data_IF_976787702792
#
_entry.id   IF_976787702792
#
_cell.length_a   1.000
_cell.length_b   1.000
_cell.length_c   1.000
_cell.angle_alpha   90.00
_cell.angle_beta   90.00
_cell.angle_gamma   90.00
#
_symmetry.space_group_name_H-M   'P 1'
#
loop_
_entity.id
_entity.type
_entity.pdbx_description
1 polymer ?
#
# COMPACT_ATOMS: atom_id res chain seq x y z
N UNK A 1 -32.85 27.02 -32.08
CA UNK A 1 -31.32 26.18 -31.63
C UNK A 1 -31.95 25.66 -30.56
N UNK A 2 -32.14 24.17 -31.10
CA UNK A 2 -32.69 23.52 -30.09
C UNK A 2 -31.33 22.89 -28.91
N UNK A 3 -32.07 23.49 -27.70
CA UNK A 3 -31.16 23.41 -26.90
C UNK A 3 -30.90 21.34 -26.44
N UNK A 4 -29.23 21.65 -26.69
CA UNK A 4 -28.71 20.37 -25.85
C UNK A 4 -29.31 20.07 -24.92
N UNK A 5 -29.87 18.87 -24.49
CA UNK A 5 -30.01 18.82 -23.06
C UNK A 5 -29.15 17.01 -22.88
N UNK A 6 -28.77 17.25 -21.89
CA UNK A 6 -27.80 16.06 -21.72
C UNK A 6 -28.64 15.53 -20.16
N UNK A 7 -28.94 14.50 -21.28
CA UNK A 7 -29.95 13.78 -19.92
C UNK A 7 -29.53 13.31 -18.70
N UNK A 8 -28.58 12.47 -18.49
CA UNK A 8 -27.71 11.65 -17.54
C UNK A 8 -26.48 11.52 -17.74
N UNK A 9 -25.86 11.38 -16.11
CA UNK A 9 -24.00 11.15 -16.64
C UNK A 9 -24.52 9.54 -15.50
N UNK A 10 -23.76 8.36 -15.62
CA UNK A 10 -23.74 6.79 -15.02
C UNK A 10 -22.44 6.83 -15.21
N UNK A 11 -22.17 6.61 -13.60
CA UNK A 11 -21.06 5.81 -13.25
C UNK A 11 -20.75 5.18 -12.88
N UNK A 12 -19.81 4.20 -13.45
CA UNK A 12 -19.77 2.84 -13.20
C UNK A 12 -18.38 2.17 -12.02
N UNK A 13 -18.98 1.90 -10.65
CA UNK A 13 -17.79 1.73 -9.91
C UNK A 13 -17.40 0.27 -10.06
N UNK A 14 -15.98 0.52 -10.36
CA UNK A 14 -15.06 -0.53 -10.71
C UNK A 14 -13.73 -0.59 -9.49
N UNK A 15 -13.94 -1.20 -8.31
CA UNK A 15 -13.13 -1.23 -7.55
C UNK A 15 -11.87 -1.13 -7.81
N UNK A 16 -10.64 -0.20 -7.44
CA UNK A 16 -9.57 -0.52 -7.57
C UNK A 16 -8.90 -2.19 -8.16
N UNK A 17 -9.72 -2.84 -7.69
CA UNK A 17 -9.32 -4.52 -8.05
C UNK A 17 -9.70 -5.45 -8.44
N UNK A 18 -11.19 -5.39 -9.16
CA UNK A 18 -11.41 -6.21 -9.61
C UNK A 18 -13.01 -6.79 -9.11
N UNK A 19 -14.22 -6.09 -9.14
CA UNK A 19 -15.81 -6.34 -9.46
C UNK A 19 -16.58 -4.57 -9.45
N UNK A 20 -17.12 -5.15 -11.03
CA UNK A 20 -17.65 -4.23 -11.29
C UNK A 20 -18.92 -4.45 -10.94
N UNK A 21 -19.65 -3.05 -10.11
CA UNK A 21 -20.66 -3.23 -9.56
C UNK A 21 -21.40 -2.05 -10.33
N UNK A 22 -22.06 -2.72 -11.19
CA UNK A 22 -23.43 -1.88 -12.12
C UNK A 22 -24.39 -0.99 -11.25
N UNK A 23 -23.92 0.13 -10.74
CA UNK A 23 -25.39 0.55 -10.03
C UNK A 23 -25.93 1.47 -11.09
N UNK A 24 -26.79 0.39 -12.19
CA UNK A 24 -28.31 1.19 -12.62
C UNK A 24 -29.56 1.27 -11.15
N UNK A 25 -29.40 2.46 -10.84
CA UNK A 25 -29.62 2.73 -9.57
C UNK A 25 -31.22 2.08 -9.15
N UNK A 26 -30.84 1.40 -7.96
CA UNK A 26 -31.63 0.80 -7.06
C UNK A 26 -30.83 -0.36 -5.80
N UNK A 27 -30.06 0.71 -5.27
CA UNK A 27 -29.81 0.12 -3.89
C UNK A 27 -29.56 1.11 -2.80
N UNK A 28 -30.74 1.42 -2.06
CA UNK A 28 -30.33 2.98 -1.35
C UNK A 28 -29.68 2.20 -0.09
N UNK A 29 -28.29 2.33 0.16
CA UNK A 29 -27.62 2.95 1.62
C UNK A 29 -27.76 4.29 1.13
N UNK A 30 -28.25 5.01 2.32
CA UNK A 30 -28.39 6.38 2.37
C UNK A 30 -26.92 7.13 2.02
N UNK A 31 -25.80 7.04 1.09
CA UNK A 31 -24.82 7.71 0.86
C UNK A 31 -24.93 7.22 -0.59
N UNK A 32 -24.31 7.94 -1.34
CA UNK A 32 -24.23 8.19 -2.52
C UNK A 32 -22.75 6.95 -2.78
N UNK A 33 -22.59 7.10 -4.47
CA UNK A 33 -21.70 6.35 -5.16
C UNK A 33 -20.14 6.81 -4.32
N UNK A 34 -19.70 5.38 -3.65
CA UNK A 34 -18.35 5.54 -3.09
C UNK A 34 -16.78 4.59 -3.26
N UNK A 35 -16.26 5.07 -3.59
CA UNK A 35 -14.85 4.16 -4.23
C UNK A 35 -14.05 4.38 -2.79
N UNK A 36 -13.39 3.27 -2.35
CA UNK A 36 -12.13 3.14 -1.13
C UNK A 36 -10.75 2.57 -2.04
N UNK A 37 -9.93 3.19 -1.50
CA UNK A 37 -8.89 3.03 -2.24
C UNK A 37 -7.70 2.95 -0.68
N UNK A 38 -6.49 2.62 -0.74
CA UNK A 38 -5.07 2.88 -0.17
C UNK A 38 -4.35 4.06 -0.66
N UNK A 39 -4.18 5.02 0.37
CA UNK A 39 -3.36 6.47 -0.06
C UNK A 39 -2.05 5.51 -0.64
N UNK A 40 -1.87 6.28 -2.04
CA UNK A 40 -0.64 5.70 -3.21
C UNK A 40 -1.43 5.19 -3.99
N UNK A 41 -2.16 4.49 -4.25
CA UNK A 41 -2.62 3.41 -5.03
C UNK A 41 -3.99 4.49 -5.82
N UNK A 42 -3.64 4.06 -7.20
CA UNK A 42 -4.71 5.05 -8.42
C UNK A 42 -6.07 4.01 -7.86
N UNK A 43 -6.92 5.43 -7.48
CA UNK A 43 -8.38 5.29 -7.52
C UNK A 43 -8.54 5.62 -9.24
N UNK A 44 -9.84 4.41 -9.59
CA UNK A 44 -10.46 4.31 -10.96
C UNK A 44 -11.72 4.07 -10.66
N UNK A 45 -12.41 4.38 -11.95
CA UNK A 45 -14.09 4.02 -12.09
C UNK A 45 -14.29 4.16 -13.75
N UNK A 46 -15.09 3.47 -14.19
CA UNK A 46 -15.72 4.06 -15.95
C UNK A 46 -16.55 4.72 -15.17
N UNK A 47 -16.77 5.33 -16.49
CA UNK A 47 -18.17 6.36 -16.73
C UNK A 47 -18.80 5.93 -17.90
N UNK A 48 -20.17 6.62 -17.63
CA UNK A 48 -20.75 6.39 -19.32
C UNK A 48 -21.18 7.57 -19.50
N UNK A 49 -21.55 8.79 -20.62
CA UNK A 49 -22.56 9.89 -20.52
C UNK A 49 -23.64 9.18 -22.01
N UNK A 50 -24.96 10.08 -21.70
CA UNK A 50 -26.03 9.61 -22.72
C UNK A 50 -26.62 10.77 -23.38
N UNK A 51 -25.43 11.49 -24.51
CA UNK A 51 -26.30 12.80 -24.97
C UNK A 51 -27.50 12.31 -26.04
N UNK A 52 -28.68 12.85 -25.63
CA UNK A 52 -30.01 12.92 -26.04
C UNK A 52 -30.37 12.92 -27.43
N UNK A 53 -28.94 13.43 -28.03
CA UNK A 53 -28.89 14.11 -29.74
C UNK A 53 -27.81 13.02 -30.01
N UNK A 54 -27.14 12.20 -29.03
CA UNK A 54 -25.92 11.67 -30.37
C UNK A 54 -24.79 12.51 -30.60
N UNK A 55 -24.95 13.42 -30.72
CA UNK A 55 -23.90 14.32 -31.33
C UNK A 55 -22.98 15.24 -30.75
N UNK A 56 -23.08 15.90 -29.70
CA UNK A 56 -21.68 16.49 -28.97
C UNK A 56 -20.52 15.85 -28.20
N UNK A 57 -19.43 16.18 -28.14
CA UNK A 57 -18.32 16.28 -27.17
C UNK A 57 -19.03 16.74 -25.75
N UNK A 58 -18.57 15.73 -24.84
CA UNK A 58 -18.99 16.27 -23.59
C UNK A 58 -17.79 16.67 -23.04
N UNK A 59 -17.69 17.43 -22.34
CA UNK A 59 -16.19 17.95 -21.50
C UNK A 59 -16.63 17.41 -20.41
N UNK A 60 -15.58 16.53 -19.47
CA UNK A 60 -15.90 15.78 -18.04
C UNK A 60 -14.41 16.20 -17.31
N UNK A 61 -15.13 16.68 -16.26
CA UNK A 61 -13.62 16.71 -14.90
C UNK A 61 -14.12 16.35 -14.00
N UNK A 62 -13.37 15.61 -13.23
CA UNK A 62 -13.42 15.26 -11.57
C UNK A 62 -12.82 16.63 -10.48
N UNK A 63 -14.08 17.17 -9.79
CA UNK A 63 -13.73 18.63 -9.08
C UNK A 63 -13.71 17.65 -7.63
N UNK A 64 -12.88 18.17 -6.52
CA UNK A 64 -12.77 18.25 -5.46
C UNK A 64 -13.36 19.03 -4.73
N UNK A 65 -14.52 19.01 -4.13
CA UNK A 65 -15.30 19.99 -3.43
C UNK A 65 -15.08 21.17 -2.31
N UNK A 66 -13.83 20.37 -1.81
CA UNK A 66 -13.10 21.21 -0.77
C UNK A 66 -12.60 22.32 -1.40
N UNK A 67 -11.88 21.68 -2.26
CA UNK A 67 -10.69 22.87 -2.81
C UNK A 67 -10.97 23.54 -4.18
N UNK A 68 -12.04 22.87 -4.89
CA UNK A 68 -12.73 23.48 -6.22
C UNK A 68 -11.36 22.68 -7.45
N UNK A 69 -10.08 22.42 -6.92
CA UNK A 69 -9.11 21.88 -8.03
C UNK A 69 -9.98 20.55 -8.71
N UNK A 70 -9.37 20.80 -10.03
CA UNK A 70 -9.54 19.30 -10.66
C UNK A 70 -8.49 18.21 -10.61
N UNK A 71 -9.26 17.12 -10.26
CA UNK A 71 -8.43 15.52 -9.68
C UNK A 71 -8.53 14.93 -10.79
N UNK A 72 -7.45 14.07 -10.66
CA UNK A 72 -7.74 12.89 -11.67
C UNK A 72 -7.60 13.41 -13.58
N UNK A 73 -7.75 12.43 -13.92
CA UNK A 73 -7.53 12.60 -15.81
C UNK A 73 -8.28 11.62 -16.32
N UNK A 74 -9.87 11.62 -17.43
CA UNK A 74 -10.23 11.23 -18.23
C UNK A 74 -10.20 10.53 -19.39
N UNK A 75 -9.69 9.41 -19.30
CA UNK A 75 -8.94 8.75 -20.67
C UNK A 75 -10.42 7.93 -21.48
N UNK A 76 -10.65 8.15 -22.62
CA UNK A 76 -11.60 7.18 -23.09
C UNK A 76 -11.19 5.86 -24.03
N UNK A 77 -11.78 4.99 -23.49
CA UNK A 77 -11.79 3.70 -23.89
C UNK A 77 -12.17 3.62 -25.75
N UNK A 78 -11.01 2.92 -26.02
CA UNK A 78 -11.33 3.09 -27.65
C UNK A 78 -12.41 1.51 -28.05
N UNK A 79 -11.80 0.45 -27.30
CA UNK A 79 -13.21 -0.64 -27.14
C UNK A 79 -14.85 -0.43 -27.05
N UNK A 80 -14.57 0.83 -26.04
CA UNK A 80 -16.36 0.57 -25.53
C UNK A 80 -16.90 1.72 -25.42
N UNK A 81 -16.08 2.90 -26.09
CA UNK A 81 -16.26 4.53 -25.58
C UNK A 81 -16.50 4.90 -24.11
N UNK A 82 -16.35 4.36 -23.48
CA UNK A 82 -16.39 4.64 -22.02
C UNK A 82 -15.06 5.21 -21.83
N UNK A 83 -15.16 6.15 -20.69
CA UNK A 83 -14.61 6.90 -20.04
C UNK A 83 -13.41 6.77 -18.87
N UNK A 84 -12.27 6.26 -18.86
CA UNK A 84 -12.13 5.75 -17.28
C UNK A 84 -11.15 7.46 -16.77
N UNK A 85 -11.73 7.20 -15.47
CA UNK A 85 -11.36 8.38 -14.91
C UNK A 85 -10.15 7.16 -14.20
N UNK A 86 -8.88 8.06 -14.03
CA UNK A 86 -8.14 7.98 -12.80
C UNK A 86 -7.17 8.85 -11.93
N UNK A 87 -6.90 8.59 -11.16
CA UNK A 87 -6.55 9.52 -10.02
C UNK A 87 -5.77 9.32 -9.02
N UNK A 88 -4.40 9.63 -9.17
CA UNK A 88 -3.20 9.14 -8.11
C UNK A 88 -3.65 10.27 -6.60
N UNK A 89 -4.09 9.26 -5.45
CA UNK A 89 -4.48 9.35 -4.22
C UNK A 89 -3.00 10.13 -3.30
N UNK A 90 -1.46 10.16 -3.60
CA UNK A 90 -0.68 10.02 -3.01
C UNK A 90 -0.55 11.55 -2.55
N UNK A 91 -1.35 12.24 -3.10
CA UNK A 91 -1.28 13.74 -2.75
C UNK A 91 -2.19 14.22 -1.86
N UNK A 92 -3.79 13.53 -2.07
CA UNK A 92 -4.26 13.54 -1.36
C UNK A 92 -4.98 13.41 0.11
N UNK A 93 -5.57 14.15 0.75
CA UNK A 93 -5.68 13.61 2.38
C UNK A 93 -6.41 12.32 2.64
N UNK A 94 -5.87 11.27 3.56
CA UNK A 94 -6.43 10.09 4.22
C UNK A 94 -8.05 10.56 4.94
N UNK A 95 -8.99 9.81 4.57
CA UNK A 95 -10.31 9.83 4.53
C UNK A 95 -11.53 10.62 3.59
N UNK A 96 -12.34 10.65 3.97
CA UNK A 96 -13.42 11.04 2.99
C UNK A 96 -13.55 12.21 2.46
N UNK A 97 -12.87 11.43 0.72
CA UNK A 97 -12.68 13.34 0.11
C UNK A 97 -13.97 13.13 -0.41
N UNK A 98 -14.79 13.98 -0.52
CA UNK A 98 -16.28 14.53 -1.59
C UNK A 98 -15.63 14.79 -3.12
N UNK A 99 -16.00 14.11 -4.37
CA UNK A 99 -15.90 14.45 -5.48
C UNK A 99 -17.38 14.80 -6.35
N UNK A 100 -16.98 15.43 -6.67
CA UNK A 100 -18.11 16.43 -8.25
C UNK A 100 -17.51 15.74 -9.79
N UNK A 101 -18.28 14.97 -10.12
CA UNK A 101 -18.09 14.69 -11.72
C UNK A 101 -19.19 15.71 -12.07
N UNK A 102 -18.69 16.35 -13.32
CA UNK A 102 -19.22 17.55 -14.11
C UNK A 102 -18.84 17.29 -15.53
N UNK A 103 -19.96 16.87 -15.87
CA UNK A 103 -19.92 16.94 -17.64
C UNK A 103 -20.32 18.06 -18.15
N UNK A 104 -20.15 18.74 -19.09
CA UNK A 104 -20.38 20.01 -19.35
C UNK A 104 -20.84 19.93 -20.99
N UNK A 105 -21.51 19.98 -21.91
CA UNK A 105 -22.05 20.03 -22.91
C UNK A 105 -21.64 21.57 -23.91
N UNK A 106 -21.17 21.34 -25.43
CA UNK A 106 -20.72 22.40 -25.95
C UNK A 106 -21.96 23.86 -25.56
N UNK A 107 -22.65 23.67 -25.19
CA UNK A 107 -23.73 24.74 -24.99
C UNK A 107 -23.65 25.31 -23.90
N UNK A 108 -23.28 24.61 -23.13
CA UNK A 108 -22.94 24.98 -21.38
C UNK A 108 -23.33 24.15 -20.20
N UNK A 109 -24.69 23.84 -20.84
CA UNK A 109 -25.37 22.84 -19.58
C UNK A 109 -24.50 22.11 -19.21
N UNK A 110 -24.53 21.60 -17.90
CA UNK A 110 -24.11 20.64 -17.11
C UNK A 110 -24.84 19.95 -15.85
N UNK A 111 -24.23 18.49 -16.48
CA UNK A 111 -24.72 17.48 -15.41
C UNK A 111 -23.99 17.12 -14.28
N UNK A 112 -24.37 16.80 -13.05
CA UNK A 112 -23.29 16.99 -11.47
C UNK A 112 -23.52 15.46 -11.45
N UNK A 113 -22.87 14.62 -10.45
CA UNK A 113 -22.57 13.41 -9.77
C UNK A 113 -21.54 13.52 -8.68
N UNK A 114 -21.87 13.42 -7.82
CA UNK A 114 -21.54 13.67 -6.31
C UNK A 114 -20.69 12.10 -6.21
N UNK A 115 -19.67 11.83 -5.83
CA UNK A 115 -18.97 10.50 -5.70
C UNK A 115 -18.14 10.82 -4.15
N UNK A 116 -18.41 9.69 -3.45
CA UNK A 116 -17.03 9.66 -2.18
C UNK A 116 -16.20 9.25 -2.18
N UNK A 117 -14.68 9.82 -2.27
CA UNK A 117 -13.87 8.85 -2.85
C UNK A 117 -12.54 8.66 -0.99
N UNK A 118 -12.94 7.68 -0.80
CA UNK A 118 -12.94 7.03 0.95
C UNK A 118 -10.95 6.88 0.91
N UNK A 119 -9.60 7.55 1.03
CA UNK A 119 -8.69 7.03 0.98
C UNK A 119 -8.24 7.01 2.73
N UNK A 120 -8.13 5.09 2.20
CA UNK A 120 -7.52 5.02 3.46
C UNK A 120 -5.80 4.96 3.70
N UNK A 121 -5.55 5.22 4.84
CA UNK A 121 -3.84 5.58 5.23
C UNK A 121 -3.27 4.14 4.60
N UNK A 122 -1.92 4.08 4.09
CA UNK A 122 -1.24 2.78 4.05
C UNK A 122 -0.45 2.86 4.96
N UNK A 123 -0.41 1.57 5.32
CA UNK A 123 0.31 0.67 6.76
C UNK A 123 1.64 0.65 6.13
N UNK A 124 2.97 0.82 6.94
CA UNK A 124 4.01 0.49 6.36
C UNK A 124 4.61 -0.58 5.28
N UNK A 125 3.87 -1.59 5.45
CA UNK A 125 4.27 -3.31 4.58
C UNK A 125 3.86 -2.69 3.12
N UNK A 126 2.13 -2.00 3.04
CA UNK A 126 1.57 -1.13 1.82
C UNK A 126 2.58 0.05 1.62
N UNK A 127 2.89 0.81 2.38
CA UNK A 127 3.55 1.80 1.90
C UNK A 127 4.96 1.28 0.88
N UNK A 128 5.88 0.52 1.60
CA UNK A 128 6.59 -0.38 1.41
C UNK A 128 6.64 -1.22 -0.07
N UNK A 129 5.46 -2.04 -0.41
CA UNK A 129 4.87 -2.33 -1.63
C UNK A 129 4.65 -1.27 -2.91
N UNK A 130 3.82 -0.02 -1.92
CA UNK A 130 4.13 1.30 -3.10
C UNK A 130 5.37 1.57 -3.91
N UNK A 131 6.50 1.45 -2.81
CA UNK A 131 7.67 2.11 -3.19
C UNK A 131 8.44 0.82 -3.81
N UNK A 132 8.24 -0.35 -3.53
CA UNK A 132 9.09 -1.59 -4.42
C UNK A 132 8.65 -1.74 -5.59
N UNK A 133 6.90 -2.04 -5.71
CA UNK A 133 6.28 -2.77 -6.53
C UNK A 133 5.16 -1.61 -7.41
N UNK A 134 4.81 -0.16 -6.80
CA UNK A 134 3.41 0.95 -7.92
C UNK A 134 2.67 -0.12 -7.05
N UNK A 135 2.45 -0.59 -6.21
CA UNK A 135 1.02 -0.85 -6.01
C UNK A 135 1.08 -1.47 -3.99
N UNK A 136 -0.12 -1.11 -2.94
CA UNK A 136 -0.38 -1.55 -2.33
C UNK A 136 -0.35 -2.97 -1.87
N UNK A 137 -0.98 -3.48 -3.12
CA UNK A 137 -1.37 -4.99 -2.72
C UNK A 137 -0.75 -6.20 -2.89
N UNK A 138 -0.94 -6.92 -1.93
CA UNK A 138 -0.14 -8.56 -1.74
C UNK A 138 -0.64 -9.33 -2.60
N UNK A 139 0.09 -9.10 -3.98
CA UNK A 139 0.18 -10.02 -5.29
C UNK A 139 0.94 -9.82 -6.48
N UNK A 140 1.18 -10.75 -6.68
CA UNK A 140 2.07 -10.99 -8.05
C UNK A 140 3.54 -10.92 -7.36
N UNK A 141 4.64 -10.12 -7.72
CA UNK A 141 5.78 -10.24 -7.33
C UNK A 141 6.01 -9.57 -6.02
N UNK A 142 4.62 -9.48 -5.19
CA UNK A 142 4.61 -8.21 -4.20
C UNK A 142 3.83 -9.09 -3.11
N UNK A 143 3.64 -10.41 -3.28
CA UNK A 143 3.32 -11.00 -2.44
C UNK A 143 4.62 -11.68 -1.04
N UNK A 144 3.97 -11.62 0.38
CA UNK A 144 4.83 -11.73 1.11
C UNK A 144 5.47 -13.12 1.04
N UNK A 145 4.90 -13.80 0.45
CA UNK A 145 6.00 -15.36 0.44
C UNK A 145 7.04 -15.19 -1.01
N UNK A 146 6.73 -14.29 -2.10
CA UNK A 146 7.08 -14.09 -3.31
C UNK A 146 8.98 -13.58 -2.73
N UNK A 147 9.84 -14.33 -4.00
CA UNK A 147 11.08 -13.62 -3.45
C UNK A 147 11.58 -13.35 -5.46
N UNK A 148 11.28 -12.12 -5.47
CA UNK A 148 11.40 -11.67 -6.95
C UNK A 148 12.62 -11.83 -7.33
N UNK A 149 13.63 -11.33 -6.58
CA UNK A 149 15.09 -11.27 -6.96
C UNK A 149 16.09 -12.72 -6.65
N UNK A 150 15.44 -13.28 -6.11
CA UNK A 150 15.59 -14.87 -6.00
C UNK A 150 17.43 -15.14 -5.13
N UNK A 151 16.96 -14.38 -3.97
CA UNK A 151 18.27 -14.25 -2.94
C UNK A 151 17.90 -15.34 -1.34
N UNK A 152 16.65 -15.70 -1.81
CA UNK A 152 16.12 -16.93 -1.08
C UNK A 152 15.23 -16.17 0.27
N UNK A 153 15.54 -14.61 0.80
CA UNK A 153 14.73 -14.19 1.61
C UNK A 153 13.71 -13.80 0.54
N UNK A 154 11.94 -13.70 1.00
CA UNK A 154 10.60 -13.27 0.95
C UNK A 154 10.68 -11.95 1.00
N UNK A 155 10.00 -11.05 0.59
CA UNK A 155 9.31 -9.76 0.77
C UNK A 155 9.00 -9.30 2.22
N UNK A 156 8.08 -10.38 2.80
CA UNK A 156 8.00 -10.49 4.41
C UNK A 156 9.65 -9.88 5.00
N UNK A 157 10.18 -10.93 4.91
CA UNK A 157 12.24 -10.62 5.99
C UNK A 157 12.38 -9.77 5.12
N UNK A 158 12.34 -9.43 3.84
CA UNK A 158 13.05 -8.40 3.28
C UNK A 158 12.34 -6.95 3.67
N UNK A 159 10.93 -7.03 3.71
CA UNK A 159 10.35 -6.04 4.42
C UNK A 159 10.94 -5.75 6.41
N UNK A 160 11.00 -6.48 6.84
CA UNK A 160 11.41 -6.54 8.00
C UNK A 160 12.94 -6.37 8.64
N UNK A 161 13.53 -6.55 7.67
CA UNK A 161 15.30 -6.49 7.57
C UNK A 161 15.58 -5.13 6.65
N UNK A 162 14.61 -4.61 5.86
CA UNK A 162 14.70 -3.00 5.72
C UNK A 162 15.45 -3.44 4.48
N UNK A 163 15.29 -4.57 3.50
CA UNK A 163 16.16 -4.44 2.47
C UNK A 163 15.06 -4.33 1.08
N UNK A 164 15.69 -4.37 0.14
CA UNK A 164 15.10 -4.43 -1.44
C UNK A 164 14.58 -5.43 -2.32
N UNK A 165 13.11 -5.33 -2.10
CA UNK A 165 12.69 -7.31 -2.72
C UNK A 165 13.11 -7.44 -4.35
N UNK A 166 14.12 -6.25 -4.94
CA UNK A 166 15.00 -6.08 -6.13
C UNK A 166 16.44 -6.26 -6.35
N UNK A 167 17.06 -6.30 -5.16
CA UNK A 167 18.49 -6.20 -5.44
C UNK A 167 18.91 -7.55 -4.56
N UNK A 168 18.99 -8.61 -4.88
CA UNK A 168 19.64 -9.56 -4.71
C UNK A 168 20.72 -9.40 -3.06
N UNK A 169 20.37 -10.01 -2.14
CA UNK A 169 21.10 -9.24 -1.05
C UNK A 169 20.70 -10.25 0.15
N UNK A 170 21.22 -11.24 0.40
CA UNK A 170 20.88 -12.21 1.27
C UNK A 170 21.17 -11.61 2.96
N UNK A 171 21.96 -10.88 3.38
CA UNK A 171 22.57 -10.41 4.12
C UNK A 171 21.69 -9.15 5.07
N UNK A 172 20.98 -9.56 5.93
CA UNK A 172 20.10 -9.36 7.15
C UNK A 172 20.58 -7.82 7.93
N UNK A 173 22.17 -7.77 8.00
CA UNK A 173 23.30 -7.17 8.60
C UNK A 173 23.79 -7.58 10.21
N UNK A 174 23.34 -9.29 10.33
CA UNK A 174 23.78 -9.85 11.61
C UNK A 174 25.01 -9.53 11.66
N UNK A 175 25.58 -9.16 12.29
CA UNK A 175 27.56 -9.35 12.82
C UNK A 175 27.35 -9.89 14.31
N UNK A 176 28.56 -10.69 14.28
CA UNK A 176 29.22 -11.42 16.01
C UNK A 176 30.60 -10.46 16.19
N UNK A 177 30.72 -9.50 17.15
CA UNK A 177 32.22 -9.22 17.71
C UNK A 177 32.05 -9.34 19.17
N UNK A 178 33.57 -9.39 19.22
CA UNK A 178 34.44 -9.91 20.66
C UNK A 178 34.53 -8.76 21.63
N UNK A 179 33.66 -8.43 22.42
CA UNK A 179 34.21 -7.45 23.57
C UNK A 179 34.84 -7.98 25.14
N UNK A 180 35.72 -7.65 25.33
CA UNK A 180 36.96 -8.09 26.59
C UNK A 180 36.40 -9.59 27.09
N UNK A 181 36.58 -10.39 25.67
CA UNK A 181 36.06 -11.69 26.04
C UNK A 181 34.81 -12.62 25.74
N UNK A 182 34.07 -11.44 25.37
CA UNK A 182 32.75 -11.96 25.47
C UNK A 182 31.91 -11.66 24.36
N UNK A 183 31.18 -13.06 23.47
CA UNK A 183 30.31 -12.70 22.39
C UNK A 183 29.54 -12.00 22.53
N UNK A 184 29.16 -10.86 21.48
CA UNK A 184 28.06 -10.20 21.05
C UNK A 184 27.54 -9.84 19.60
N UNK A 185 26.48 -10.30 19.45
CA UNK A 185 25.89 -10.23 18.10
C UNK A 185 25.67 -8.41 17.81
N UNK A 186 25.26 -7.88 16.92
CA UNK A 186 24.96 -6.52 16.18
C UNK A 186 23.48 -6.96 15.37
N UNK A 187 22.18 -6.71 15.03
CA UNK A 187 21.63 -6.92 13.86
C UNK A 187 20.49 -5.76 14.04
N UNK A 188 19.33 -5.87 13.11
CA UNK A 188 18.79 -4.69 12.42
C UNK A 188 17.32 -4.91 13.09
N UNK A 189 16.54 -4.25 13.14
CA UNK A 189 15.20 -4.67 13.65
C UNK A 189 14.22 -3.05 13.08
N UNK A 190 13.10 -3.39 12.01
CA UNK A 190 12.06 -1.99 12.23
C UNK A 190 12.08 -0.98 13.77
N UNK A 191 11.97 0.61 13.66
CA UNK A 191 11.45 1.01 14.77
C UNK A 191 9.90 0.51 14.85
N UNK A 192 9.16 0.43 13.88
CA UNK A 192 8.15 0.43 13.69
C UNK A 192 7.48 -0.87 13.90
N UNK A 193 8.30 -1.98 14.35
CA UNK A 193 7.67 -3.19 14.44
C UNK A 193 6.64 -3.72 14.61
N UNK A 194 6.14 -3.14 15.98
CA UNK A 194 4.55 -3.45 17.22
C UNK A 194 3.33 -3.08 16.00
N UNK A 195 3.67 -1.65 15.68
CA UNK A 195 2.62 -0.86 14.44
C UNK A 195 2.61 -2.15 13.19
N UNK A 196 3.75 -2.13 12.77
CA UNK A 196 3.78 -3.01 11.64
C UNK A 196 3.35 -4.61 11.34
N UNK A 197 3.19 -5.04 12.80
CA UNK A 197 2.08 -6.23 13.30
C UNK A 197 3.59 -7.18 13.39
N UNK A 198 4.97 -6.87 13.26
CA UNK A 198 6.11 -7.96 13.00
C UNK A 198 6.72 -8.10 14.65
N UNK A 199 6.70 -9.42 14.39
CA UNK A 199 7.49 -10.11 16.30
C UNK A 199 8.88 -10.26 16.06
N UNK A 200 9.88 -10.51 16.54
CA UNK A 200 10.82 -10.39 16.65
C UNK A 200 11.97 -11.26 17.67
N UNK A 201 11.69 -12.45 17.33
CA UNK A 201 12.44 -13.40 18.34
C UNK A 201 13.80 -14.10 18.20
N UNK A 202 14.69 -13.53 19.21
CA UNK A 202 15.94 -13.52 19.19
C UNK A 202 16.26 -15.08 19.52
N UNK A 203 17.04 -15.84 19.10
CA UNK A 203 17.30 -17.19 19.27
C UNK A 203 18.72 -17.46 19.14
N UNK A 204 19.44 -18.25 19.93
CA UNK A 204 20.24 -18.86 20.24
C UNK A 204 20.89 -20.23 20.48
N UNK A 205 21.29 -20.82 20.12
CA UNK A 205 21.91 -22.20 20.00
C UNK A 205 23.55 -22.33 20.39
N UNK A 206 23.57 -23.60 20.84
CA UNK A 206 25.28 -24.18 20.85
C UNK A 206 25.39 -25.02 19.68
N UNK A 207 24.26 -25.87 18.83
CA UNK A 207 24.92 -26.92 18.01
C UNK A 207 24.23 -26.74 16.77
N UNK A 208 23.10 -25.60 16.73
CA UNK A 208 22.64 -25.87 15.22
C UNK A 208 21.36 -26.42 15.13
N UNK A 209 21.01 -27.18 16.29
CA UNK A 209 19.84 -27.54 16.40
C UNK A 209 18.74 -27.42 17.12
N UNK A 210 19.26 -27.17 18.59
CA UNK A 210 18.58 -26.87 19.84
C UNK A 210 18.49 -25.22 19.82
N UNK A 211 17.15 -24.46 19.66
CA UNK A 211 17.10 -23.47 19.42
C UNK A 211 16.81 -22.82 20.66
N UNK A 212 17.21 -21.76 22.02
CA UNK A 212 16.46 -21.13 22.89
C UNK A 212 16.14 -19.43 22.74
N UNK A 213 15.26 -19.18 22.79
CA UNK A 213 14.77 -17.52 22.89
C UNK A 213 15.20 -16.64 23.82
N UNK A 214 16.05 -15.80 23.60
CA UNK A 214 16.34 -14.58 24.65
C UNK A 214 15.66 -14.27 25.83
N UNK A 215 15.85 -14.28 27.20
CA UNK A 215 15.25 -13.53 28.15
C UNK A 215 15.70 -12.21 28.13
N UNK A 216 16.38 -12.11 27.31
CA UNK A 216 17.33 -10.85 27.72
C UNK A 216 16.75 -9.77 26.39
N UNK A 217 16.39 -8.16 27.02
CA UNK A 217 16.14 -7.68 25.72
C UNK A 217 17.38 -6.60 25.12
N UNK A 218 17.07 -6.47 24.09
CA UNK A 218 18.38 -5.90 23.34
C UNK A 218 18.41 -4.31 23.79
N UNK A 219 19.48 -4.05 23.54
CA UNK A 219 20.00 -2.65 23.68
C UNK A 219 20.34 -1.89 21.87
N UNK A 220 19.97 -0.67 22.09
CA UNK A 220 19.76 -0.37 20.96
C UNK A 220 21.02 0.67 21.05
N UNK A 221 21.90 0.38 19.79
CA UNK A 221 22.97 1.17 19.33
C UNK A 221 22.99 2.28 19.02
N UNK A 222 21.81 2.25 17.71
CA UNK A 222 21.59 3.36 16.39
C UNK A 222 20.40 3.47 15.67
N UNK A 223 19.73 4.13 15.60
CA UNK A 223 18.49 4.50 15.06
C UNK A 223 18.69 5.96 14.00
N UNK A 224 18.21 5.08 12.83
CA UNK A 224 18.23 5.95 11.27
C UNK A 224 16.83 6.94 11.48
N UNK A 225 15.67 5.98 11.97
CA UNK A 225 14.14 6.39 12.15
C UNK A 225 13.83 5.32 11.30
N UNK A 226 13.87 4.96 10.87
CA UNK A 226 13.33 3.28 9.97
C UNK A 226 13.93 2.39 10.55
N UNK A 227 15.22 2.35 10.83
CA UNK A 227 16.15 0.92 11.23
C UNK A 227 16.56 0.68 12.48
N UNK A 228 16.50 0.60 13.86
CA UNK A 228 17.28 0.44 15.17
C UNK A 228 18.62 -0.52 14.93
N UNK A 229 19.80 -0.52 15.02
CA UNK A 229 20.99 -1.21 15.02
C UNK A 229 20.98 -1.34 16.43
N UNK A 230 20.76 -3.09 16.96
CA UNK A 230 20.82 -3.34 18.01
C UNK A 230 21.68 -4.20 18.61
N UNK A 231 22.33 -4.51 19.73
CA UNK A 231 22.97 -5.70 20.21
C UNK A 231 22.71 -6.29 21.24
N UNK A 232 22.82 -7.83 21.75
CA UNK A 232 22.64 -8.51 22.27
C UNK A 232 24.03 -9.45 23.04
N UNK A 233 24.25 -9.78 24.09
CA UNK A 233 25.25 -10.37 24.72
C UNK A 233 24.73 -12.32 23.92
N UNK A 234 25.76 -12.74 24.02
CA UNK A 234 25.85 -14.64 24.02
C UNK A 234 25.67 -15.23 25.21
N UNK A 235 23.99 -15.31 25.26
CA UNK A 235 23.55 -15.89 26.94
C UNK A 235 24.58 -17.32 27.06
N UNK A 236 24.95 -17.91 28.05
CA UNK A 236 24.68 -19.13 28.65
C UNK A 236 23.22 -19.31 28.60
N UNK A 237 23.47 -20.79 27.90
CA UNK A 237 21.45 -21.90 27.94
C UNK A 237 21.36 -21.98 28.94
N UNK A 238 19.88 -23.02 29.05
CA UNK A 238 19.25 -23.50 29.82
C UNK A 238 20.21 -24.72 30.25
N UNK A 239 20.92 -25.09 29.63
CA UNK A 239 21.11 -26.27 29.94
C UNK A 239 22.90 -26.66 30.26
N UNK A 240 23.35 -25.25 30.82
CA UNK A 240 24.39 -24.82 31.29
C UNK A 240 25.69 -24.29 30.35
N UNK A 241 25.20 -24.76 28.84
CA UNK A 241 26.49 -24.49 27.72
C UNK A 241 26.24 -23.08 27.36
N UNK A 242 27.56 -22.57 26.80
CA UNK A 242 27.86 -20.73 26.14
C UNK A 242 26.97 -20.92 24.83
N UNK A 243 26.78 -20.26 24.73
CA UNK A 243 25.80 -20.20 22.91
C UNK A 243 26.83 -20.12 22.11
N UNK A 244 26.54 -19.82 20.78
CA UNK A 244 26.95 -20.53 20.01
C UNK A 244 27.73 -19.53 18.63
N UNK A 245 25.66 -19.96 18.67
CA UNK A 245 25.03 -19.27 17.72
C UNK A 245 23.98 -18.65 17.17
N UNK A 246 23.50 -17.76 16.16
CA UNK A 246 22.26 -16.39 16.87
C UNK A 246 21.52 -16.88 15.31
N UNK A 247 20.69 -16.83 15.70
CA UNK A 247 19.40 -16.29 14.41
C UNK A 247 18.33 -15.18 15.00
N UNK A 248 18.09 -14.20 13.69
CA UNK A 248 16.79 -13.40 14.51
C UNK A 248 15.16 -14.55 13.57
N UNK A 249 14.58 -14.72 14.27
CA UNK A 249 12.77 -15.45 13.57
C UNK A 249 12.14 -14.30 13.56
N UNK A 250 11.53 -13.84 12.75
CA UNK A 250 10.12 -12.69 12.57
C UNK A 250 8.72 -13.63 12.21
N UNK A 251 8.12 -13.32 13.17
CA UNK A 251 6.33 -13.22 12.67
C UNK A 251 5.92 -12.67 12.42
#
# INVERSE_FOLDING_TARGET
MNSLHLKNLLVLLILSHGFALRSSATEIINSGPSLSVVQGDAASFNAQFFDADGNGGVDIRAVHVATGQTIGQFVRSDDTGDLQWTCDTSTLPTGTNPVQLIATDPAGESAVVSISLQINPASSVQQWRQTHFGSSQNSGAALNSADPDGDGLNNFAEFAFGLDPKIGNPDVGNRIESDAGRMKVMFRRRKDYQSAGLNYIYEFSNDLQGWEASSFSPQVLSDDGTMENLTLEFPMLSNGQTSRFFRTRVE
#
